data_IF_218556686189
#
_entry.id   IF_218556686189
#
_cell.length_a   1.000
_cell.length_b   1.000
_cell.length_c   1.000
_cell.angle_alpha   90.00
_cell.angle_beta   90.00
_cell.angle_gamma   90.00
#
_symmetry.space_group_name_H-M   'P 1'
#
loop_
_entity.id
_entity.type
_entity.pdbx_description
1 polymer ?
#
# COMPACT_ATOMS: atom_id res chain seq x y z
N UNK A 1 -6.82 0.25 10.32
CA UNK A 1 -7.92 -0.45 11.28
C UNK A 1 -8.11 -1.64 11.36
N UNK A 2 -8.37 -2.36 10.47
CA UNK A 2 -8.92 -3.87 11.02
C UNK A 2 -7.30 -4.44 11.44
N UNK A 3 -6.34 -4.22 10.82
CA UNK A 3 -4.87 -4.72 11.12
C UNK A 3 -4.51 -4.20 12.41
N UNK A 4 -4.59 -2.92 13.34
CA UNK A 4 -3.81 -2.36 13.89
C UNK A 4 -4.80 -2.96 15.04
N UNK A 5 -5.99 -3.02 14.69
CA UNK A 5 -6.87 -3.56 15.37
C UNK A 5 -6.75 -5.07 16.11
N UNK A 6 -6.20 -5.99 15.23
CA UNK A 6 -5.53 -6.92 15.35
C UNK A 6 -4.32 -7.27 16.11
N UNK A 7 -3.41 -6.26 16.08
CA UNK A 7 -2.20 -6.27 16.48
C UNK A 7 -2.15 -5.88 18.46
N UNK A 8 -3.51 -4.78 18.67
CA UNK A 8 -3.68 -4.85 19.84
C UNK A 8 -4.59 -5.49 20.53
N UNK A 9 -5.27 -6.70 19.95
CA UNK A 9 -6.07 -7.62 20.77
C UNK A 9 -5.63 -8.63 20.85
N UNK A 10 -4.33 -9.39 20.00
CA UNK A 10 -4.02 -10.59 19.73
C UNK A 10 -2.28 -10.58 19.71
N UNK A 11 -1.69 -9.74 19.82
CA UNK A 11 -0.36 -9.06 19.58
C UNK A 11 -0.05 -9.51 18.22
N UNK A 12 1.80 -8.83 17.95
CA UNK A 12 2.53 -8.42 16.82
C UNK A 12 1.96 -10.03 16.10
N UNK A 13 2.99 -10.89 16.46
CA UNK A 13 3.36 -12.45 16.44
C UNK A 13 2.03 -12.86 15.40
N UNK A 14 0.70 -12.43 16.14
CA UNK A 14 -0.58 -12.97 15.60
C UNK A 14 -1.35 -12.20 14.59
N UNK A 15 -1.09 -11.14 14.44
CA UNK A 15 -1.37 -10.22 13.36
C UNK A 15 -0.66 -10.45 12.45
N UNK A 16 0.74 -11.02 11.94
CA UNK A 16 1.60 -10.80 10.71
C UNK A 16 0.79 -11.10 9.77
N UNK A 17 0.25 -11.75 9.33
CA UNK A 17 -0.40 -12.24 8.26
C UNK A 17 -1.24 -11.06 7.88
N UNK A 18 -1.78 -10.39 8.58
CA UNK A 18 -2.90 -8.90 8.09
C UNK A 18 -1.63 -7.79 8.24
N UNK A 19 -0.18 -8.06 8.68
CA UNK A 19 0.26 -7.27 8.53
C UNK A 19 0.75 -6.78 6.77
N UNK A 20 1.52 -8.21 6.68
CA UNK A 20 1.94 -8.62 5.22
C UNK A 20 0.71 -8.10 3.83
N UNK A 21 -0.24 -8.36 4.58
CA UNK A 21 -0.86 -8.31 3.82
C UNK A 21 -1.71 -7.06 3.43
N UNK A 22 -1.77 -6.45 4.52
CA UNK A 22 -1.96 -5.14 4.32
C UNK A 22 -0.70 -4.27 3.92
N UNK A 23 0.30 -4.39 4.03
CA UNK A 23 1.67 -3.66 3.43
C UNK A 23 1.34 -3.56 1.80
N UNK A 24 1.14 -4.92 1.31
CA UNK A 24 1.03 -5.17 -0.10
C UNK A 24 0.19 -4.40 -0.47
N UNK A 25 -1.14 -4.25 0.13
CA UNK A 25 -2.45 -3.61 -0.59
C UNK A 25 -1.73 -1.95 -0.37
N UNK A 26 -1.39 -1.58 0.49
CA UNK A 26 -1.05 0.02 0.77
C UNK A 26 0.14 0.46 -0.39
N UNK A 27 1.29 -0.22 -0.74
CA UNK A 27 1.73 -0.07 -1.62
C UNK A 27 1.62 -0.04 -2.89
N UNK A 28 1.11 -0.75 -3.27
CA UNK A 28 0.10 -1.08 -4.52
C UNK A 28 -0.89 0.05 -5.35
N UNK A 29 -1.85 0.10 -4.05
CA UNK A 29 -2.98 0.74 -4.18
C UNK A 29 -2.32 2.43 -4.21
N UNK A 30 -1.88 2.73 -3.27
CA UNK A 30 -0.99 4.23 -2.90
C UNK A 30 -0.21 4.37 -4.05
N UNK A 31 0.83 3.46 -5.05
CA UNK A 31 1.20 3.69 -6.03
C UNK A 31 0.12 4.31 -7.07
N UNK A 32 -1.06 3.57 -7.65
CA UNK A 32 -2.16 3.27 -8.19
C UNK A 32 -2.78 4.96 -8.11
N UNK A 33 -2.91 5.67 -6.43
CA UNK A 33 -3.50 7.10 -6.37
C UNK A 33 -2.51 7.88 -6.81
N UNK A 34 -0.93 7.85 -6.42
CA UNK A 34 0.02 8.51 -7.08
C UNK A 34 -0.50 8.81 -8.82
N UNK A 35 -0.22 7.92 -9.53
CA UNK A 35 -0.69 8.20 -10.79
C UNK A 35 -2.00 8.71 -11.39
N UNK A 36 -2.98 8.31 -10.45
CA UNK A 36 -4.31 8.90 -10.69
C UNK A 36 -4.15 10.36 -10.65
N UNK A 37 -3.29 10.73 -9.21
CA UNK A 37 -3.43 12.08 -9.33
C UNK A 37 -2.46 12.61 -9.99
N UNK A 38 -1.48 12.55 -10.37
CA UNK A 38 -0.79 13.39 -11.33
C UNK A 38 -1.24 13.15 -12.97
N UNK A 39 -1.89 12.52 -13.31
CA UNK A 39 -2.92 12.76 -14.75
C UNK A 39 -4.31 13.15 -14.37
N UNK A 40 -4.55 13.48 -13.22
CA UNK A 40 -5.65 14.56 -12.87
C UNK A 40 -5.16 15.63 -13.08
N UNK A 41 -4.26 15.79 -12.85
CA UNK A 41 -3.30 17.32 -12.54
C UNK A 41 -2.91 17.60 -13.88
N UNK A 42 -2.19 17.23 -14.92
CA UNK A 42 -2.03 17.35 -15.73
C UNK A 42 -3.54 17.57 -16.39
N UNK A 43 -4.55 16.95 -16.30
CA UNK A 43 -6.16 17.41 -17.12
C UNK A 43 -6.71 18.92 -16.95
N UNK A 44 -5.95 19.44 -15.58
CA UNK A 44 -6.57 20.19 -15.05
C UNK A 44 -5.80 21.71 -15.07
N UNK A 45 -4.72 21.21 -14.99
CA UNK A 45 -3.37 22.93 -14.99
C UNK A 45 -2.02 22.42 -15.94
N UNK A 46 -1.83 23.34 -16.23
CA UNK A 46 -0.34 23.58 -17.05
C UNK A 46 0.53 24.92 -16.80
N UNK A 47 1.66 24.36 -17.10
CA UNK A 47 2.83 25.71 -16.87
C UNK A 47 3.40 25.37 -15.47
N UNK A 48 3.84 26.43 -15.25
CA UNK A 48 4.28 26.73 -13.36
C UNK A 48 3.24 26.39 -12.45
N UNK A 49 1.68 26.19 -12.65
CA UNK A 49 1.16 25.79 -11.37
C UNK A 49 1.12 24.12 -11.37
N UNK A 50 0.85 23.55 -12.91
CA UNK A 50 1.16 22.19 -12.60
C UNK A 50 2.80 21.63 -12.25
N UNK A 51 3.39 22.23 -12.65
CA UNK A 51 4.77 21.76 -11.88
C UNK A 51 4.83 21.94 -10.40
N UNK A 52 4.58 23.13 -10.03
CA UNK A 52 4.16 23.46 -8.59
C UNK A 52 3.05 22.09 -7.50
N UNK A 53 1.92 21.40 -8.68
CA UNK A 53 1.15 21.00 -7.69
C UNK A 53 2.26 19.53 -8.17
N UNK A 54 2.40 19.38 -9.48
CA UNK A 54 2.83 18.14 -9.07
C UNK A 54 4.57 17.84 -8.22
N UNK A 55 5.16 18.95 -7.94
CA UNK A 55 5.87 18.61 -6.71
C UNK A 55 5.35 18.37 -5.20
N UNK A 56 4.03 18.81 -5.18
CA UNK A 56 3.73 19.10 -3.96
C UNK A 56 3.04 17.04 -4.01
N UNK A 57 2.56 17.00 -5.17
CA UNK A 57 2.28 15.39 -5.18
C UNK A 57 3.16 14.18 -5.13
N UNK A 58 4.44 14.90 -5.53
CA UNK A 58 6.14 13.88 -4.88
C UNK A 58 6.31 13.57 -3.41
N UNK A 59 5.90 14.87 -3.26
CA UNK A 59 6.53 14.89 -1.10
C UNK A 59 5.09 14.17 -0.68
N UNK A 60 3.72 14.26 -1.24
CA UNK A 60 2.76 13.63 -0.18
C UNK A 60 2.44 11.90 -0.03
N UNK A 61 3.40 11.47 -1.32
CA UNK A 61 3.78 10.29 -2.40
C UNK A 61 5.10 9.75 -2.15
N UNK A 62 6.13 10.07 -1.29
CA UNK A 62 7.21 9.69 -0.96
C UNK A 62 6.86 8.72 -0.26
N UNK A 63 7.25 7.38 -0.28
CA UNK A 63 7.35 6.18 0.63
C UNK A 63 8.84 5.48 0.41
N UNK A 64 8.87 4.73 1.44
CA UNK A 64 9.94 3.51 1.24
C UNK A 64 9.53 2.08 0.56
N UNK A 65 9.79 1.56 -0.38
CA UNK A 65 9.43 0.83 -1.32
C UNK A 65 9.50 -0.57 -0.43
N UNK A 66 8.66 -1.32 -0.10
CA UNK A 66 8.58 -2.66 0.60
C UNK A 66 8.54 -3.75 -0.92
N UNK A 67 9.39 -5.15 -0.57
CA UNK A 67 9.68 -6.15 -1.22
C UNK A 67 8.15 -7.10 -1.49
N UNK A 68 7.34 -6.55 -2.46
CA UNK A 68 5.85 -7.08 -2.00
C UNK A 68 5.66 -8.76 -2.72
N UNK A 69 7.14 -8.89 -3.44
CA UNK A 69 7.29 -10.28 -4.13
C UNK A 69 7.37 -11.08 -3.24
N UNK A 70 8.43 -10.76 -2.08
CA UNK A 70 8.64 -11.57 -0.83
C UNK A 70 7.45 -11.63 0.50
N UNK A 71 6.79 -10.38 0.45
CA UNK A 71 5.64 -10.60 1.00
C UNK A 71 3.95 -11.65 0.50
N UNK A 72 4.30 -11.54 -0.74
CA UNK A 72 3.10 -11.94 -1.42
C UNK A 72 3.57 -13.81 -0.90
N UNK A 73 4.89 -13.96 -1.18
CA UNK A 73 5.13 -15.89 -0.86
C UNK A 73 5.24 -15.97 0.04
N UNK A 74 5.47 -14.94 1.46
CA UNK A 74 4.47 -15.56 2.79
C UNK A 74 3.05 -15.78 2.81
N UNK A 75 2.49 -14.58 2.66
CA UNK A 75 1.00 -14.95 2.29
C UNK A 75 0.50 -16.03 1.52
N UNK A 76 1.26 -16.42 0.44
CA UNK A 76 0.59 -17.34 -0.51
C UNK A 76 1.63 -18.99 0.27
N UNK A 77 2.69 -18.68 0.80
CA UNK A 77 2.56 -20.24 1.78
C UNK A 77 1.46 -20.61 3.33
N UNK A 78 1.22 -19.17 3.43
CA UNK A 78 -0.40 -19.28 4.57
C UNK A 78 -1.48 -20.04 4.49
N UNK A 79 -1.75 -19.14 2.66
CA UNK A 79 -2.98 -19.58 2.36
C UNK A 79 -2.79 -21.06 2.06
N UNK A 80 -2.06 -21.61 1.18
CA UNK A 80 -1.60 -22.61 0.96
C UNK A 80 -1.73 -24.06 1.30
N UNK A 81 -1.28 -24.01 2.77
CA UNK A 81 -1.13 -24.44 4.11
C UNK A 81 -2.82 -24.48 4.24
N UNK A 82 -3.33 -23.60 4.41
CA UNK A 82 -4.94 -23.74 5.19
C UNK A 82 -5.85 -24.10 4.07
N UNK A 83 -5.45 -24.23 2.47
CA UNK A 83 -6.26 -24.16 1.43
C UNK A 83 -7.53 -23.58 1.15
N UNK A 84 -7.67 -22.46 1.87
CA UNK A 84 -8.76 -21.22 2.15
C UNK A 84 -8.04 -19.98 2.42
N UNK A 85 -8.95 -18.87 2.25
CA UNK A 85 -8.58 -17.73 3.07
C UNK A 85 -8.22 -17.53 4.33
N UNK A 86 -7.27 -17.12 4.69
CA UNK A 86 -6.55 -17.41 6.35
C UNK A 86 -7.04 -15.16 6.54
N UNK A 87 -8.09 -15.10 7.60
CA UNK A 87 -8.47 -13.65 7.86
C UNK A 87 -7.07 -12.80 8.53
#
# INVERSE_FOLDING_TARGET
LRTQKRISLQGGAKAQLGVDMTTVFVQEEFARIAELAKETLAAMESGDTLRTQLSVLKKLTKSNPANTVQLKRRIASRVIEAERYVP
#
